data_IF_415770636066
#
_entry.id   IF_415770636066
#
_cell.length_a   1.000
_cell.length_b   1.000
_cell.length_c   1.000
_cell.angle_alpha   90.00
_cell.angle_beta   90.00
_cell.angle_gamma   90.00
#
_symmetry.space_group_name_H-M   'P 1'
#
loop_
_entity.id
_entity.type
_entity.pdbx_description
1 polymer ?
#
# COMPACT_ATOMS: atom_id res chain seq x y z
N UNK A 1 -17.08 13.95 18.70
CA UNK A 1 -16.42 12.63 19.20
C UNK A 1 -16.23 11.53 18.28
N UNK A 2 -15.00 11.36 18.12
CA UNK A 2 -14.63 10.30 18.28
C UNK A 2 -13.14 10.03 18.40
N UNK A 3 -12.99 8.64 19.24
CA UNK A 3 -12.32 8.38 19.96
C UNK A 3 -11.12 7.27 20.15
N UNK A 4 -10.80 7.47 18.38
CA UNK A 4 -10.03 5.88 18.58
C UNK A 4 -8.52 6.25 17.97
N UNK A 5 -7.87 7.13 18.01
CA UNK A 5 -6.74 7.71 17.14
C UNK A 5 -5.51 7.49 18.19
N UNK A 6 -5.43 6.34 18.56
CA UNK A 6 -3.88 5.95 19.12
C UNK A 6 -4.17 4.12 18.51
N UNK A 7 -2.74 4.32 17.39
CA UNK A 7 -2.34 3.09 17.13
C UNK A 7 -3.37 1.86 15.93
N UNK A 8 -3.90 2.71 15.27
CA UNK A 8 -4.65 2.19 13.95
C UNK A 8 -3.83 3.11 12.77
N UNK A 9 -3.34 3.04 11.49
CA UNK A 9 -3.63 3.35 10.36
C UNK A 9 -5.20 2.84 9.82
N UNK A 10 -5.38 4.62 9.79
CA UNK A 10 -6.91 4.21 8.93
C UNK A 10 -6.67 4.02 7.40
N UNK A 11 -7.51 2.83 6.83
CA UNK A 11 -7.72 2.70 5.78
C UNK A 11 -7.51 3.84 4.85
N UNK A 12 -8.42 4.58 5.37
CA UNK A 12 -8.37 6.32 4.09
C UNK A 12 -7.06 6.59 4.13
N UNK A 13 -6.01 7.12 5.03
CA UNK A 13 -4.78 7.12 5.71
C UNK A 13 -4.20 6.42 4.07
N UNK A 14 -4.04 4.92 4.64
CA UNK A 14 -3.43 3.91 3.44
C UNK A 14 -3.51 4.49 2.26
N UNK A 15 -4.54 4.27 1.63
CA UNK A 15 -5.14 4.42 0.47
C UNK A 15 -4.82 6.27 0.17
N UNK A 16 -4.87 7.34 0.44
CA UNK A 16 -4.36 8.76 0.68
C UNK A 16 -2.78 8.49 0.42
N UNK A 17 -1.75 7.75 0.96
CA UNK A 17 -0.41 7.38 0.66
C UNK A 17 -0.09 6.78 -0.53
N UNK A 18 -1.19 5.95 -1.15
CA UNK A 18 -0.81 5.22 -2.37
C UNK A 18 -1.60 5.80 -3.46
N UNK A 19 -2.20 6.78 -3.28
CA UNK A 19 -3.01 7.63 -4.66
C UNK A 19 -1.81 8.15 -5.45
N UNK A 20 -0.53 8.75 -5.22
CA UNK A 20 0.44 9.39 -6.18
C UNK A 20 1.21 7.80 -6.94
N UNK A 21 1.26 6.71 -6.20
CA UNK A 21 1.08 5.48 -7.00
C UNK A 21 0.35 4.84 -8.36
N UNK A 22 -0.85 5.18 -8.00
CA UNK A 22 -1.70 4.64 -8.83
C UNK A 22 -1.50 3.94 -10.56
N UNK A 23 -0.84 5.61 -10.76
CA UNK A 23 -0.49 5.16 -12.62
C UNK A 23 0.35 4.28 -12.58
N UNK A 24 1.35 4.15 -11.82
CA UNK A 24 2.52 3.07 -12.00
C UNK A 24 1.83 2.18 -12.07
N UNK A 25 0.85 1.63 -10.65
CA UNK A 25 0.72 0.59 -9.99
C UNK A 25 -0.78 -0.47 -11.47
N UNK A 26 -1.22 0.33 -11.93
CA UNK A 26 -1.84 0.15 -13.24
C UNK A 26 -1.41 0.10 -14.41
N UNK A 27 -0.40 0.16 -14.39
CA UNK A 27 0.20 0.08 -16.30
C UNK A 27 0.00 1.24 -16.78
N UNK A 28 -0.63 2.33 -16.43
CA UNK A 28 -0.64 3.63 -17.48
C UNK A 28 -0.09 4.72 -17.41
N UNK A 29 1.12 4.73 -16.30
CA UNK A 29 1.61 5.65 -16.22
C UNK A 29 3.27 5.45 -15.77
N UNK A 30 4.27 5.71 -15.79
CA UNK A 30 5.70 5.40 -16.06
C UNK A 30 6.04 4.45 -15.66
N UNK A 31 7.63 3.60 -16.20
CA UNK A 31 7.96 2.78 -15.86
C UNK A 31 8.41 2.36 -14.50
N UNK A 32 8.59 3.50 -14.05
CA UNK A 32 9.29 4.21 -13.07
C UNK A 32 8.29 4.79 -12.20
N UNK A 33 8.07 3.98 -10.99
CA UNK A 33 7.37 4.94 -9.57
C UNK A 33 7.90 6.50 -9.19
N UNK A 34 6.47 7.12 -9.40
CA UNK A 34 7.36 8.70 -9.23
C UNK A 34 7.93 8.97 -7.49
N UNK A 35 8.62 9.42 -7.24
CA UNK A 35 9.34 10.23 -6.03
C UNK A 35 8.21 10.30 -4.76
N UNK A 36 6.87 10.41 -5.33
CA UNK A 36 6.00 10.76 -4.21
C UNK A 36 5.13 9.93 -3.86
N UNK A 37 5.62 8.70 -4.84
CA UNK A 37 4.88 7.36 -4.51
C UNK A 37 5.67 6.32 -3.74
N UNK A 38 6.98 6.71 -3.89
CA UNK A 38 7.76 5.86 -3.05
C UNK A 38 7.75 6.74 -1.65
N UNK A 39 7.69 8.05 -1.56
CA UNK A 39 7.67 8.65 0.08
C UNK A 39 6.50 8.34 0.31
N UNK A 40 5.07 7.99 0.03
CA UNK A 40 4.23 7.86 0.22
C UNK A 40 3.89 6.09 0.47
N UNK A 41 4.21 5.49 -0.09
CA UNK A 41 4.56 3.79 0.33
C UNK A 41 5.20 3.65 1.50
N UNK A 42 6.62 4.50 1.19
CA UNK A 42 7.26 4.64 2.65
C UNK A 42 7.06 4.91 3.84
N UNK A 43 6.05 5.62 3.79
CA UNK A 43 5.46 6.45 5.02
C UNK A 43 4.49 5.53 5.44
N UNK A 44 3.74 4.44 4.78
CA UNK A 44 2.65 3.75 4.57
C UNK A 44 3.36 2.65 5.59
N UNK A 45 4.33 2.49 4.74
CA UNK A 45 5.62 1.19 5.59
C UNK A 45 5.63 1.18 6.77
N UNK A 46 6.26 2.37 7.33
CA UNK A 46 6.78 3.42 8.81
C UNK A 46 5.28 3.06 9.95
N UNK A 47 4.34 3.30 9.17
CA UNK A 47 3.14 3.68 10.27
C UNK A 47 2.52 2.11 10.51
N UNK A 48 3.18 0.99 9.22
CA UNK A 48 2.60 -0.60 9.54
C UNK A 48 3.52 -1.35 10.72
N UNK A 49 3.54 -1.15 11.96
CA UNK A 49 4.34 -1.13 12.83
C UNK A 49 4.63 -2.67 13.46
N UNK A 50 2.90 -3.13 13.51
CA UNK A 50 2.79 -4.50 13.96
C UNK A 50 2.28 -4.92 12.61
N UNK A 51 2.37 -6.81 13.02
CA UNK A 51 1.52 -7.62 12.17
C UNK A 51 0.01 -7.47 11.67
N UNK A 52 -0.40 -7.02 13.34
CA UNK A 52 -2.14 -6.77 13.23
C UNK A 52 -2.28 -5.58 12.02
N UNK A 53 -1.28 -4.53 12.48
CA UNK A 53 -1.49 -2.97 11.63
C UNK A 53 -1.38 -3.24 10.34
N UNK A 54 -0.29 -4.26 9.63
CA UNK A 54 -0.19 -4.28 8.38
C UNK A 54 -1.77 -5.22 7.79
N UNK A 55 -1.64 -6.28 8.40
CA UNK A 55 -2.53 -7.19 7.77
C UNK A 55 -3.93 -6.25 8.10
N UNK A 56 -4.73 -4.99 8.96
CA UNK A 56 -5.92 -4.71 8.92
C UNK A 56 -5.55 -3.44 7.57
N UNK A 57 -4.72 -3.12 7.31
CA UNK A 57 -4.14 -2.46 6.16
C UNK A 57 -4.35 -3.32 4.78
N UNK A 58 -3.58 -4.17 5.02
CA UNK A 58 -3.62 -4.98 3.52
C UNK A 58 -5.32 -5.48 3.55
N UNK A 59 -6.03 -5.75 4.48
CA UNK A 59 -7.64 -6.10 4.46
C UNK A 59 -8.68 -5.06 4.02
N UNK A 60 -8.14 -3.69 4.12
CA UNK A 60 -8.63 -2.59 3.39
C UNK A 60 -8.29 -1.95 2.21
N UNK A 61 -7.27 -2.59 1.57
CA UNK A 61 -5.84 -2.04 0.49
C UNK A 61 -6.88 -3.13 -0.57
N UNK A 62 -6.42 -4.56 0.10
CA UNK A 62 -6.86 -5.37 -1.11
C UNK A 62 -8.58 -5.19 -2.10
N UNK A 63 -9.21 -4.67 -1.60
CA UNK A 63 -10.62 -4.78 -2.17
C UNK A 63 -10.53 -3.26 -3.17
N UNK A 64 -9.34 -2.31 -2.51
CA UNK A 64 -9.04 -0.90 -3.35
C UNK A 64 -8.26 -1.21 -4.89
N UNK A 65 -7.75 -2.25 -4.32
CA UNK A 65 -6.43 -2.88 -5.37
C UNK A 65 -7.17 -3.09 -6.66
N UNK A 66 -8.50 -4.25 -6.71
CA UNK A 66 -9.32 -4.50 -7.42
C UNK A 66 -10.17 -3.58 -8.12
N UNK A 67 -10.53 -2.60 -7.34
CA UNK A 67 -11.62 -1.55 -7.87
C UNK A 67 -11.11 -0.55 -8.78
N UNK A 68 -9.57 -0.23 -8.70
CA UNK A 68 -8.61 0.55 -9.29
C UNK A 68 -7.68 0.06 -10.05
N UNK A 69 -7.89 -1.70 -10.71
CA UNK A 69 -7.41 -2.06 -11.49
C UNK A 69 -5.59 -2.36 -11.11
N UNK A 70 -5.37 -2.27 -10.17
CA UNK A 70 -3.89 -1.86 -9.80
C UNK A 70 -3.43 -3.37 -10.39
N UNK A 71 -2.24 -3.53 -10.87
CA UNK A 71 -1.75 -5.11 -12.04
C UNK A 71 -0.62 -5.24 -10.95
N UNK A 72 -0.85 -7.04 -10.38
CA UNK A 72 0.02 -7.65 -9.89
C UNK A 72 0.99 -7.20 -10.13
N UNK A 73 1.85 -7.47 -11.24
CA UNK A 73 3.16 -7.51 -11.87
C UNK A 73 3.92 -5.82 -11.12
N UNK A 74 3.01 -4.68 -11.20
CA UNK A 74 3.75 -3.73 -11.31
C UNK A 74 3.89 -3.25 -9.54
N UNK A 75 2.67 -3.93 -8.82
CA UNK A 75 2.91 -3.59 -7.47
C UNK A 75 4.00 -5.00 -6.46
N UNK A 76 4.42 -6.06 -7.13
CA UNK A 76 5.40 -6.84 -6.74
C UNK A 76 6.64 -5.66 -7.33
N UNK A 77 7.43 -4.92 -8.16
CA UNK A 77 7.88 -3.87 -8.46
C UNK A 77 8.21 -3.13 -7.69
N UNK A 78 6.88 -2.54 -6.78
CA UNK A 78 7.67 -0.89 -6.55
C UNK A 78 8.47 -1.15 -5.33
N UNK A 79 8.35 -1.96 -4.58
CA UNK A 79 9.71 -1.85 -3.25
C UNK A 79 11.12 -2.10 -3.66
N UNK A 80 10.96 -2.49 -5.16
CA UNK A 80 12.59 -2.67 -5.26
C UNK A 80 12.64 -1.30 -6.37
N UNK A 81 11.68 -1.05 -7.01
CA UNK A 81 12.14 0.05 -7.65
C UNK A 81 12.37 1.44 -6.93
N UNK A 82 11.22 1.59 -5.26
CA UNK A 82 11.68 2.41 -4.48
C UNK A 82 12.82 2.20 -4.06
N UNK A 83 13.27 0.96 -3.23
CA UNK A 83 14.48 1.17 -2.65
C UNK A 83 13.84 0.82 -1.08
N UNK A 84 12.74 0.05 -1.13
CA UNK A 84 12.31 -0.02 0.37
C UNK A 84 11.95 -1.45 0.82
N UNK A 85 11.95 -1.63 1.95
CA UNK A 85 11.70 -3.34 2.64
C UNK A 85 10.15 -3.21 3.01
N UNK A 86 9.02 -2.93 2.08
CA UNK A 86 7.68 -3.07 2.04
C UNK A 86 7.51 -4.57 2.56
N UNK A 87 6.68 -4.62 4.11
CA UNK A 87 6.06 -5.52 4.44
C UNK A 87 4.59 -5.53 4.60
N UNK A 88 3.71 -4.49 3.83
CA UNK A 88 2.35 -4.16 3.55
C UNK A 88 2.31 -4.79 2.08
N UNK A 89 1.48 -5.46 1.20
CA UNK A 89 1.38 -5.76 0.37
C UNK A 89 0.28 -4.78 -0.72
N UNK A 90 0.13 -4.00 -1.18
CA UNK A 90 -1.07 -3.85 -2.32
C UNK A 90 -1.36 -4.60 -3.37
N UNK A 91 -1.13 -5.71 -3.61
CA UNK A 91 -1.51 -6.47 -4.98
C UNK A 91 -3.25 -7.22 -4.39
N UNK A 92 -3.99 -7.13 -5.35
CA UNK A 92 -5.42 -7.62 -5.49
C UNK A 92 -5.74 -9.34 -4.81
N UNK A 93 -4.01 -9.75 -5.65
CA UNK A 93 -4.33 -11.31 -4.99
C UNK A 93 -3.55 -11.94 -3.57
N UNK A 94 -3.00 -10.75 -2.78
CA UNK A 94 -2.57 -11.20 -1.77
C UNK A 94 -3.17 -11.90 -0.72
N UNK A 95 -2.75 -12.77 0.21
CA UNK A 95 -3.76 -13.68 1.44
C UNK A 95 -2.96 -12.33 2.44
N UNK A 96 -4.33 -11.88 2.92
CA UNK A 96 -3.90 -10.70 3.97
C UNK A 96 -2.84 -11.22 5.04
N UNK A 97 -3.60 -12.98 5.37
CA UNK A 97 -3.01 -13.58 6.94
C UNK A 97 -1.77 -14.09 6.26
N UNK A 98 -1.05 -14.21 5.82
CA UNK A 98 0.48 -14.16 4.87
C UNK A 98 0.88 -13.12 5.51
N UNK A 99 0.65 -11.79 5.71
CA UNK A 99 1.17 -10.77 5.93
C UNK A 99 1.77 -10.81 7.60
N UNK A 100 3.21 -10.47 7.42
CA UNK A 100 3.88 -11.00 8.74
C UNK A 100 3.61 -9.75 9.57
#
# INVERSE_FOLDING_TARGET
>A
MDASQIDDVSCSEALLSLLPCLPFLQGSGPDTPPSNCCAGANNLNQKAATTEIRRNICNCLKPAASRFGVNSDRSKQLPQLCNISLSVSFDPSIDCNSVP
#
